data_IF_096577025024
#
_entry.id   IF_096577025024
#
_cell.length_a   1.000
_cell.length_b   1.000
_cell.length_c   1.000
_cell.angle_alpha   90.00
_cell.angle_beta   90.00
_cell.angle_gamma   90.00
#
_symmetry.space_group_name_H-M   'P 1'
#
loop_
_entity.id
_entity.type
_entity.pdbx_description
1 polymer ?
#
# COMPACT_ATOMS: atom_id res chain seq x y z
N UNK A 1 -16.50 -9.15 -69.18
CA UNK A 1 -15.91 -9.30 -67.87
C UNK A 1 -16.22 -7.60 -66.58
N UNK A 2 -16.88 -8.23 -65.94
CA UNK A 2 -17.29 -7.36 -64.59
C UNK A 2 -16.35 -6.80 -63.75
N UNK A 3 -15.86 -5.81 -63.62
CA UNK A 3 -15.00 -5.34 -61.97
C UNK A 3 -15.40 -4.93 -61.16
N UNK A 4 -15.09 -5.92 -59.79
CA UNK A 4 -15.54 -5.73 -58.43
C UNK A 4 -15.24 -4.60 -58.18
N UNK A 5 -15.80 -4.00 -57.54
CA UNK A 5 -15.28 -2.79 -57.13
C UNK A 5 -15.74 -2.52 -55.35
N UNK A 6 -14.50 -3.15 -54.73
CA UNK A 6 -14.62 -3.61 -53.21
C UNK A 6 -14.26 -2.11 -52.65
N UNK A 7 -14.81 -1.65 -52.01
CA UNK A 7 -14.77 -0.33 -51.15
C UNK A 7 -14.50 -0.94 -49.53
N UNK A 8 -12.96 -0.89 -49.40
CA UNK A 8 -13.11 -1.46 -47.86
C UNK A 8 -12.90 0.05 -47.47
N UNK A 9 -14.41 0.09 -46.77
CA UNK A 9 -14.26 1.50 -45.80
C UNK A 9 -13.67 1.35 -44.63
N UNK A 10 -12.37 1.75 -44.35
CA UNK A 10 -11.54 1.94 -43.27
C UNK A 10 -11.77 3.31 -42.80
N UNK A 11 -13.03 3.71 -42.18
CA UNK A 11 -13.06 4.73 -41.26
C UNK A 11 -12.10 4.42 -40.54
N UNK A 12 -10.98 5.16 -40.52
CA UNK A 12 -9.89 5.38 -39.52
C UNK A 12 -10.70 6.52 -38.46
N UNK A 13 -11.77 6.67 -37.90
CA UNK A 13 -12.36 7.21 -36.96
C UNK A 13 -11.46 6.82 -35.83
N UNK A 14 -10.07 7.47 -35.24
CA UNK A 14 -9.47 7.29 -34.23
C UNK A 14 -10.54 8.79 -33.27
N UNK A 15 -10.98 7.83 -32.73
CA UNK A 15 -12.03 8.22 -31.70
C UNK A 15 -10.95 8.47 -30.81
N UNK A 16 -10.54 10.14 -30.19
CA UNK A 16 -9.72 10.13 -29.35
C UNK A 16 -10.24 10.24 -27.76
N UNK A 17 -9.89 8.75 -27.56
CA UNK A 17 -10.45 8.67 -26.06
C UNK A 17 -9.06 8.00 -25.45
N UNK A 18 -8.14 8.64 -25.06
CA UNK A 18 -6.52 7.84 -25.08
C UNK A 18 -5.95 8.64 -23.46
N UNK A 19 -7.16 8.58 -22.48
CA UNK A 19 -6.19 9.12 -21.34
C UNK A 19 -6.34 7.88 -19.88
N UNK A 20 -7.72 7.50 -20.36
CA UNK A 20 -8.17 5.86 -19.62
C UNK A 20 -7.02 4.60 -20.60
N UNK A 21 -7.25 4.17 -21.52
CA UNK A 21 -6.40 3.39 -22.12
C UNK A 21 -5.23 3.46 -21.71
N UNK A 22 -4.85 4.75 -22.25
CA UNK A 22 -2.93 4.99 -21.90
C UNK A 22 -2.40 4.78 -21.06
N UNK A 23 -3.01 5.53 -19.60
CA UNK A 23 -3.31 5.23 -18.47
C UNK A 23 -2.74 3.65 -18.24
N UNK A 24 -4.04 3.18 -18.42
CA UNK A 24 -3.76 1.49 -17.96
C UNK A 24 -2.67 0.84 -19.02
N UNK A 25 -1.85 0.85 -20.12
CA UNK A 25 -0.90 0.80 -20.83
C UNK A 25 -0.07 0.62 -20.55
N UNK A 26 0.47 2.02 -19.87
CA UNK A 26 1.50 2.97 -19.26
C UNK A 26 1.87 2.34 -17.88
N UNK A 27 0.77 1.65 -16.72
CA UNK A 27 0.56 1.16 -15.63
C UNK A 27 1.17 -0.13 -15.85
N UNK A 28 0.55 -1.39 -16.67
CA UNK A 28 1.05 -2.41 -17.54
C UNK A 28 2.34 -2.21 -17.65
N UNK A 29 2.99 -1.48 -18.65
CA UNK A 29 4.12 -1.20 -18.80
C UNK A 29 5.35 -0.73 -18.17
N UNK A 30 4.65 -0.64 -16.62
CA UNK A 30 6.09 0.24 -15.55
C UNK A 30 6.85 -0.56 -15.43
N UNK A 31 8.25 -0.29 -15.39
CA UNK A 31 8.71 -1.20 -14.67
C UNK A 31 8.81 -1.40 -13.17
N UNK A 32 8.93 -3.02 -12.46
CA UNK A 32 8.29 -3.05 -11.53
C UNK A 32 9.81 -2.55 -10.05
N UNK A 33 8.33 -2.14 -9.32
CA UNK A 33 9.17 -1.80 -8.50
C UNK A 33 10.51 -2.79 -7.43
N UNK A 34 11.85 -2.34 -7.43
CA UNK A 34 12.47 -3.03 -6.64
C UNK A 34 12.09 -3.88 -5.57
N UNK A 35 12.58 -4.69 -5.12
CA UNK A 35 11.77 -5.72 -3.95
C UNK A 35 11.80 -5.08 -2.64
N UNK A 36 13.05 -4.17 -2.36
CA UNK A 36 12.68 -3.35 -1.13
C UNK A 36 11.46 -2.19 -1.59
N UNK A 37 11.12 -1.65 -2.52
CA UNK A 37 10.21 -0.33 -2.61
C UNK A 37 8.84 -0.73 -2.79
N UNK A 38 9.14 -2.46 -2.90
CA UNK A 38 7.57 -3.29 -3.20
C UNK A 38 7.04 -3.82 -1.66
N UNK A 39 7.86 -4.02 -0.96
CA UNK A 39 7.69 -4.49 0.49
C UNK A 39 7.32 -3.06 1.24
N UNK A 40 8.03 -1.68 1.15
CA UNK A 40 7.88 -0.71 1.51
C UNK A 40 6.55 -0.09 0.97
N UNK A 41 6.17 -0.27 0.01
CA UNK A 41 4.74 0.31 -0.93
C UNK A 41 3.96 -0.64 -0.48
N UNK A 42 4.10 -2.46 -0.33
CA UNK A 42 2.48 -2.73 0.22
C UNK A 42 2.36 -2.60 2.04
N UNK A 43 3.26 -2.08 2.54
CA UNK A 43 2.99 -2.19 4.01
C UNK A 43 2.29 -0.59 3.98
N UNK A 44 2.57 0.34 3.54
CA UNK A 44 1.85 1.59 3.45
C UNK A 44 0.40 1.92 2.51
N UNK A 45 0.14 1.09 1.64
CA UNK A 45 -1.09 0.32 1.22
C UNK A 45 -1.90 -0.44 1.31
N UNK A 46 -1.24 -1.24 2.79
CA UNK A 46 -2.13 -2.78 2.97
C UNK A 46 -3.40 -1.95 4.00
N UNK A 47 -4.30 -2.50 3.95
CA UNK A 47 -5.65 -2.32 4.94
C UNK A 47 -5.47 -2.39 6.00
N UNK A 48 -5.94 -1.31 6.54
CA UNK A 48 -5.40 -1.09 8.01
C UNK A 48 -6.75 -1.51 9.22
N UNK A 49 -6.16 -2.35 10.35
CA UNK A 49 -6.96 -2.97 11.33
C UNK A 49 -6.88 -2.32 12.28
N UNK A 50 -8.08 -2.29 13.28
CA UNK A 50 -8.26 -1.65 14.29
C UNK A 50 -7.67 -3.06 15.88
N UNK A 51 -6.51 -2.49 16.03
CA UNK A 51 -6.06 -3.28 17.44
C UNK A 51 -6.56 -3.29 18.76
N UNK A 52 -7.23 -3.82 19.25
CA UNK A 52 -8.40 -3.22 20.13
C UNK A 52 -7.96 -4.68 21.74
N UNK A 53 -7.69 -4.01 22.89
CA UNK A 53 -7.37 -4.44 23.95
C UNK A 53 -8.92 -4.72 24.75
N UNK A 54 -9.68 -5.04 24.00
CA UNK A 54 -11.41 -5.47 24.97
C UNK A 54 -11.19 -6.26 26.00
N UNK A 55 -10.20 -7.49 25.77
CA UNK A 55 -10.06 -8.79 26.68
C UNK A 55 -9.35 -8.65 27.49
N UNK A 56 -7.87 -7.80 27.83
CA UNK A 56 -7.13 -7.92 28.46
C UNK A 56 -7.05 -6.86 30.44
N UNK A 57 -6.82 -7.97 30.76
CA UNK A 57 -7.07 -7.39 32.55
C UNK A 57 -6.77 -5.98 32.55
N UNK A 58 -7.81 -5.17 33.33
CA UNK A 58 -7.05 -4.05 33.42
C UNK A 58 -5.69 -3.51 33.91
N UNK A 59 -5.23 -4.13 34.80
CA UNK A 59 -3.96 -3.96 35.17
C UNK A 59 -2.65 -4.18 34.62
N UNK A 60 -3.21 -5.23 33.43
CA UNK A 60 -1.88 -5.46 32.67
C UNK A 60 -2.00 -4.27 31.66
N UNK A 61 -3.26 -3.73 30.92
CA UNK A 61 -3.00 -2.40 29.97
C UNK A 61 -2.82 -1.80 30.42
N UNK A 62 -2.61 -1.50 32.26
CA UNK A 62 -2.03 0.14 32.42
C UNK A 62 -0.37 -0.15 32.70
N UNK A 63 -0.01 -1.24 33.19
CA UNK A 63 1.29 -1.74 32.78
C UNK A 63 1.95 -0.94 31.56
N UNK A 64 1.38 -1.77 30.52
CA UNK A 64 1.43 -1.48 29.04
C UNK A 64 1.70 0.07 28.79
N UNK A 65 1.18 1.07 29.36
CA UNK A 65 0.62 2.51 29.14
C UNK A 65 1.95 2.90 29.81
N UNK A 66 1.97 2.82 31.29
CA UNK A 66 3.50 2.98 32.07
C UNK A 66 4.68 2.60 31.48
N UNK A 67 4.71 1.53 30.65
CA UNK A 67 5.52 1.40 30.30
C UNK A 67 6.41 1.99 28.81
N UNK A 68 5.18 2.05 28.25
CA UNK A 68 5.38 3.59 26.79
C UNK A 68 5.47 4.75 27.55
N UNK A 69 4.97 5.08 28.14
CA UNK A 69 5.17 6.79 28.78
C UNK A 69 6.91 6.61 29.08
N UNK A 70 7.34 5.72 30.38
CA UNK A 70 8.70 5.56 31.28
C UNK A 70 9.75 5.72 29.46
N UNK A 71 9.31 5.38 28.44
CA UNK A 71 10.20 5.45 27.15
C UNK A 71 9.56 6.64 26.31
N UNK A 72 8.97 7.30 26.72
CA UNK A 72 8.67 8.39 25.94
C UNK A 72 7.96 7.86 24.38
N UNK A 73 7.52 7.12 24.58
CA UNK A 73 6.97 6.46 22.93
C UNK A 73 4.74 6.37 23.18
N UNK A 74 4.60 6.52 22.22
CA UNK A 74 3.20 6.20 21.86
C UNK A 74 2.73 4.92 22.21
N UNK A 75 1.79 4.18 22.36
CA UNK A 75 1.27 2.85 22.68
C UNK A 75 1.94 2.17 21.49
N UNK A 76 0.93 2.48 20.24
CA UNK A 76 1.37 1.88 18.96
C UNK A 76 2.89 1.43 18.84
N UNK A 77 3.73 2.90 19.03
CA UNK A 77 5.51 2.87 18.73
C UNK A 77 5.88 1.42 19.71
N UNK A 78 5.48 1.59 21.01
CA UNK A 78 5.84 0.97 21.76
C UNK A 78 5.44 -0.49 21.80
N UNK A 79 4.40 -0.91 21.28
CA UNK A 79 3.55 -1.90 20.82
C UNK A 79 4.63 -2.42 19.60
N UNK A 80 5.58 -1.93 18.87
CA UNK A 80 6.52 -1.80 17.37
C UNK A 80 7.58 -2.01 18.09
N UNK A 81 8.00 -1.57 19.19
CA UNK A 81 9.10 -1.63 19.66
C UNK A 81 9.46 -3.43 20.44
N UNK A 82 7.81 -3.64 21.16
CA UNK A 82 7.95 -4.79 22.02
C UNK A 82 7.82 -6.13 20.71
N UNK A 83 7.52 -5.56 19.72
CA UNK A 83 7.61 -6.94 18.53
C UNK A 83 8.69 -7.09 17.77
N UNK A 84 9.43 -5.93 17.65
CA UNK A 84 10.81 -6.14 16.63
C UNK A 84 11.67 -6.61 17.87
N UNK A 85 11.51 -6.36 19.22
CA UNK A 85 12.30 -7.11 20.54
C UNK A 85 11.86 -8.56 20.13
N UNK A 86 11.31 -9.09 20.08
CA UNK A 86 10.51 -10.50 19.94
C UNK A 86 10.91 -10.98 18.40
N UNK A 87 11.62 -10.19 17.46
CA UNK A 87 12.11 -10.65 16.22
C UNK A 87 11.42 -10.69 15.30
N UNK A 88 10.03 -9.92 15.38
CA UNK A 88 9.26 -9.62 13.74
C UNK A 88 9.72 -8.35 13.69
N UNK A 89 10.61 -8.55 12.19
CA UNK A 89 10.74 -7.60 11.17
C UNK A 89 9.33 -6.94 10.61
N UNK A 90 9.52 -5.59 11.82
CA UNK A 90 8.59 -4.47 11.86
C UNK A 90 9.20 -3.28 11.16
N UNK A 91 9.40 -2.37 10.02
CA UNK A 91 10.12 -1.26 9.63
C UNK A 91 9.84 0.09 10.88
N UNK A 92 10.65 1.37 10.75
CA UNK A 92 10.44 1.79 11.23
C UNK A 92 9.35 2.54 10.74
N UNK A 93 8.60 3.34 11.73
CA UNK A 93 7.49 4.28 11.58
C UNK A 93 6.75 4.91 10.54
N UNK A 94 8.53 5.66 10.14
CA UNK A 94 8.72 6.16 8.85
C UNK A 94 8.39 5.73 7.95
N UNK A 95 8.43 4.56 7.47
CA UNK A 95 8.68 3.53 6.40
C UNK A 95 6.84 2.94 6.06
N UNK A 96 6.19 2.84 7.25
CA UNK A 96 5.11 2.87 7.36
C UNK A 96 3.70 3.89 7.76
N UNK A 97 4.17 4.73 7.75
CA UNK A 97 3.38 4.97 7.79
C UNK A 97 2.44 6.07 6.36
N UNK A 98 1.07 5.98 6.04
CA UNK A 98 0.61 5.50 5.13
C UNK A 98 0.10 7.02 4.83
N UNK A 99 0.60 7.99 5.60
CA UNK A 99 0.02 9.52 5.17
C UNK A 99 1.10 10.05 3.99
N UNK A 100 2.56 9.24 3.97
CA UNK A 100 3.60 9.36 3.08
C UNK A 100 3.50 8.44 2.21
N UNK A 101 2.71 9.01 1.44
CA UNK A 101 2.60 7.96 -0.17
C UNK A 101 3.83 8.31 -0.80
#
# INVERSE_FOLDING_TARGET
MAKLKVDLGLDDTHEEKPDAEAEILRQLSASLPSPSKAKTGSLKTAPRVQFAFSNVPKPIKQAFIDAAEAKGMGMKEFLYHCLRAGGVDIPPMEEIDGRRR
#
